data_IF_077158882285
#
_entry.id   IF_077158882285
#
_cell.length_a   1.000
_cell.length_b   1.000
_cell.length_c   1.000
_cell.angle_alpha   90.00
_cell.angle_beta   90.00
_cell.angle_gamma   90.00
#
_symmetry.space_group_name_H-M   'P 1'
#
loop_
_entity.id
_entity.type
_entity.pdbx_description
1 polymer ?
#
# COMPACT_ATOMS: atom_id res chain seq x y z
N UNK A 1 -56.10 33.52 1.07
CA UNK A 1 -56.10 34.56 0.31
C UNK A 1 -54.46 35.36 0.64
N UNK A 2 -53.81 35.52 -0.64
CA UNK A 2 -53.90 35.81 -1.86
C UNK A 2 -53.17 37.44 -1.85
N UNK A 3 -51.70 37.71 -2.08
CA UNK A 3 -50.86 38.41 -2.85
C UNK A 3 -51.01 40.03 -2.86
N UNK A 4 -49.80 40.20 -2.01
CA UNK A 4 -49.26 41.69 -3.10
C UNK A 4 -48.03 42.05 -3.15
N UNK A 5 -47.13 41.69 -4.13
CA UNK A 5 -46.46 42.67 -4.96
C UNK A 5 -46.13 43.63 -4.81
N UNK A 6 -44.53 43.74 -5.81
CA UNK A 6 -43.77 44.95 -6.19
C UNK A 6 -42.85 45.42 -5.32
N UNK A 7 -41.28 45.17 -5.38
CA UNK A 7 -40.43 45.75 -6.20
C UNK A 7 -39.64 47.09 -5.70
N UNK A 8 -38.55 46.96 -5.42
CA UNK A 8 -37.67 48.25 -5.80
C UNK A 8 -36.53 48.03 -6.33
N UNK A 9 -35.61 47.90 -7.33
CA UNK A 9 -35.21 48.10 -8.03
C UNK A 9 -34.14 49.54 -7.80
N UNK A 10 -32.94 49.11 -7.10
CA UNK A 10 -31.57 49.78 -7.12
C UNK A 10 -30.48 49.31 -7.55
N UNK A 11 -30.32 49.84 -8.68
CA UNK A 11 -28.96 49.41 -9.37
C UNK A 11 -27.68 49.14 -8.70
N UNK A 12 -26.96 48.18 -9.26
CA UNK A 12 -25.40 48.42 -10.23
C UNK A 12 -24.17 49.01 -8.65
N UNK A 13 -23.68 47.99 -8.16
CA UNK A 13 -21.86 47.51 -8.50
C UNK A 13 -21.20 47.08 -8.51
N UNK A 14 -20.52 47.02 -8.65
CA UNK A 14 -19.67 45.60 -9.29
C UNK A 14 -18.59 45.62 -7.95
N UNK A 15 -18.67 44.15 -7.47
CA UNK A 15 -17.19 44.38 -6.96
C UNK A 15 -17.07 42.56 -6.73
N UNK A 16 -16.28 41.80 -8.00
CA UNK A 16 -15.35 40.82 -7.90
C UNK A 16 -14.61 40.47 -6.61
N UNK A 17 -15.12 39.37 -5.83
CA UNK A 17 -14.21 38.68 -4.68
C UNK A 17 -14.41 37.21 -5.24
N UNK A 18 -13.51 37.27 -5.74
CA UNK A 18 -12.71 35.54 -6.11
C UNK A 18 -12.14 35.38 -4.56
N UNK A 19 -11.87 34.20 -4.14
CA UNK A 19 -11.43 33.40 -3.40
C UNK A 19 -11.55 32.81 -2.26
N UNK A 20 -11.19 31.92 -2.11
CA UNK A 20 -10.88 31.18 -0.59
C UNK A 20 -12.13 29.92 -0.36
N UNK A 21 -12.40 29.38 -1.24
CA UNK A 21 -12.97 27.57 -0.76
C UNK A 21 -11.55 26.87 -1.23
N UNK A 22 -10.66 26.46 -0.84
CA UNK A 22 -10.07 25.56 -0.79
C UNK A 22 -10.62 24.69 -0.06
N UNK A 23 -11.48 23.67 0.07
CA UNK A 23 -12.30 22.67 0.26
C UNK A 23 -10.62 21.45 0.35
N UNK A 24 -9.96 21.60 1.32
CA UNK A 24 -9.18 20.55 1.30
C UNK A 24 -9.89 19.07 1.90
N UNK A 25 -10.55 18.43 1.17
CA UNK A 25 -10.86 17.15 1.50
C UNK A 25 -10.08 16.18 1.56
N UNK A 26 -9.66 16.49 2.74
CA UNK A 26 -8.98 15.42 3.13
C UNK A 26 -9.59 14.17 3.22
N UNK A 27 -9.59 13.10 2.06
CA UNK A 27 -10.10 12.08 1.93
C UNK A 27 -9.82 10.70 2.94
N UNK A 28 -10.90 10.54 3.61
CA UNK A 28 -10.24 10.07 4.69
C UNK A 28 -9.25 8.74 4.85
N UNK A 29 -8.25 8.74 4.49
CA UNK A 29 -7.32 7.80 4.42
C UNK A 29 -7.44 6.75 4.74
N UNK A 30 -8.34 5.78 3.66
CA UNK A 30 -8.68 4.62 4.22
C UNK A 30 -7.24 4.10 3.72
N UNK A 31 -7.13 2.54 4.40
CA UNK A 31 -6.21 1.69 4.32
C UNK A 31 -6.21 0.90 2.93
N UNK A 32 -4.91 0.66 1.92
CA UNK A 32 -4.91 0.30 1.07
C UNK A 32 -4.31 -1.06 1.19
N UNK A 33 -5.16 -1.83 0.47
CA UNK A 33 -4.56 -3.58 0.10
C UNK A 33 -4.66 -3.50 -1.36
N UNK A 34 -3.61 -4.52 -1.90
CA UNK A 34 -3.39 -5.57 -3.00
C UNK A 34 -3.24 -6.90 -2.73
N UNK A 35 -3.99 -8.05 -3.51
CA UNK A 35 -4.00 -9.49 -3.60
C UNK A 35 -4.82 -9.97 -4.78
N UNK A 36 -3.29 -11.08 -5.16
CA UNK A 36 -3.72 -11.91 -6.02
C UNK A 36 -3.14 -12.91 -5.93
N UNK A 37 -3.47 -13.51 -6.53
CA UNK A 37 -4.01 -15.41 -6.57
C UNK A 37 -3.45 -16.02 -7.94
N UNK A 38 -2.35 -16.87 -7.85
CA UNK A 38 -1.72 -17.59 -9.47
C UNK A 38 -2.17 -19.09 -8.85
N UNK A 39 -2.91 -19.88 -9.85
CA UNK A 39 -2.68 -21.28 -9.78
C UNK A 39 -1.66 -21.50 -10.23
N UNK A 40 -0.90 -22.78 -9.93
CA UNK A 40 0.36 -23.50 -10.04
C UNK A 40 0.18 -24.79 -10.26
N UNK A 41 1.23 -25.34 -10.90
CA UNK A 41 0.55 -26.75 -11.35
C UNK A 41 0.48 -27.65 -10.26
N UNK A 42 0.05 -28.57 -10.01
CA UNK A 42 -0.30 -29.33 -9.13
C UNK A 42 -1.40 -29.26 -8.25
N UNK A 43 -2.46 -28.40 -8.76
CA UNK A 43 -3.22 -27.72 -7.44
C UNK A 43 -2.70 -26.72 -6.79
N UNK A 44 -2.11 -26.33 -7.07
CA UNK A 44 -1.29 -25.48 -6.02
C UNK A 44 -1.66 -23.88 -6.35
N UNK A 45 -1.69 -22.99 -5.15
CA UNK A 45 -2.33 -21.67 -5.11
C UNK A 45 -1.32 -20.54 -4.55
N UNK A 46 -0.39 -20.18 -5.07
CA UNK A 46 0.17 -18.81 -4.32
C UNK A 46 -0.83 -17.64 -4.22
N UNK A 47 -0.66 -16.76 -3.27
CA UNK A 47 -1.31 -15.48 -3.08
C UNK A 47 -0.46 -14.16 -2.78
N UNK A 48 -0.51 -13.70 -2.86
CA UNK A 48 0.87 -12.51 -2.85
C UNK A 48 -0.31 -11.38 -2.11
N UNK A 49 0.16 -10.87 -0.86
CA UNK A 49 -0.41 -9.31 -0.81
C UNK A 49 0.27 -8.04 -0.07
N UNK A 50 0.06 -7.01 0.09
CA UNK A 50 0.54 -5.95 0.28
C UNK A 50 -0.88 -5.39 0.65
N UNK A 51 -0.47 -4.65 2.04
CA UNK A 51 -1.29 -3.85 3.04
C UNK A 51 -0.32 -2.77 3.07
N UNK A 52 -0.91 -0.92 3.21
CA UNK A 52 -0.39 -0.35 4.05
C UNK A 52 -1.29 0.31 5.00
N UNK A 53 -1.35 1.08 6.07
CA UNK A 53 -1.97 2.18 6.54
C UNK A 53 -2.64 2.98 5.58
N UNK A 54 -3.86 3.74 6.31
CA UNK A 54 -4.59 4.86 5.49
C UNK A 54 -4.05 5.88 5.99
N UNK A 55 -3.89 6.43 7.00
CA UNK A 55 -2.70 7.72 7.80
C UNK A 55 -1.37 7.75 8.09
N UNK A 56 -0.99 8.00 7.07
CA UNK A 56 0.53 7.87 6.60
C UNK A 56 1.38 9.44 7.41
N UNK A 57 0.41 10.20 7.83
CA UNK A 57 1.03 11.62 8.37
C UNK A 57 2.01 11.91 9.16
N UNK A 58 1.83 11.23 10.34
CA UNK A 58 2.71 10.25 11.46
C UNK A 58 3.67 9.32 11.35
N UNK A 59 2.89 8.15 11.11
CA UNK A 59 3.38 6.56 10.94
C UNK A 59 2.29 5.83 10.16
N UNK A 60 2.87 5.12 9.01
CA UNK A 60 2.40 3.89 8.28
C UNK A 60 2.94 2.45 8.67
N UNK A 61 1.78 1.67 9.40
CA UNK A 61 2.11 0.34 9.27
C UNK A 61 2.01 -0.24 7.66
N UNK A 62 2.92 -0.86 7.37
CA UNK A 62 2.93 -1.72 6.38
C UNK A 62 2.90 -3.30 6.45
N UNK A 63 1.81 -4.34 5.75
CA UNK A 63 1.92 -5.69 5.98
C UNK A 63 2.07 -6.24 4.18
N UNK A 64 3.29 -7.38 4.56
CA UNK A 64 3.29 -8.00 3.00
C UNK A 64 3.14 -9.73 3.55
N UNK A 65 2.81 -10.16 2.40
CA UNK A 65 2.85 -11.45 2.85
C UNK A 65 2.73 -12.67 1.33
N UNK A 66 3.62 -13.47 1.32
CA UNK A 66 3.54 -14.81 0.53
C UNK A 66 3.19 -15.83 0.96
N UNK A 67 2.48 -16.40 0.20
CA UNK A 67 0.95 -17.58 1.02
C UNK A 67 1.39 -18.85 -0.15
N UNK A 68 1.48 -20.08 0.32
CA UNK A 68 0.92 -21.29 -0.79
C UNK A 68 0.09 -22.04 -0.25
N UNK A 69 -1.04 -22.70 -1.04
CA UNK A 69 -1.74 -23.31 -1.09
C UNK A 69 -1.96 -24.52 -1.70
N UNK A 70 -2.70 -25.67 -1.21
CA UNK A 70 -3.24 -26.35 -2.07
C UNK A 70 -5.10 -27.16 -2.26
N UNK A 71 -5.82 -26.86 -2.41
CA UNK A 71 -6.69 -26.61 -2.56
C UNK A 71 -6.91 -25.85 -1.71
N UNK A 72 -7.68 -26.01 -0.48
CA UNK A 72 -8.19 -24.74 0.63
C UNK A 72 -7.08 -25.56 1.53
N UNK A 73 -6.45 -26.17 1.55
CA UNK A 73 -4.98 -26.21 2.87
C UNK A 73 -4.43 -25.66 2.30
N UNK A 74 -3.45 -25.38 3.33
CA UNK A 74 -1.68 -24.35 3.46
C UNK A 74 -1.06 -25.65 2.86
N UNK A 75 0.03 -25.27 2.37
CA UNK A 75 1.12 -26.13 1.84
C UNK A 75 2.52 -25.27 2.28
N UNK A 76 3.57 -26.67 2.32
CA UNK A 76 4.63 -25.99 2.65
C UNK A 76 5.09 -25.94 1.66
N UNK A 77 6.00 -25.29 0.93
CA UNK A 77 7.27 -25.10 -0.12
C UNK A 77 8.36 -24.96 0.38
N UNK A 78 9.13 -26.12 -0.17
CA UNK A 78 10.68 -25.93 -0.36
C UNK A 78 11.44 -24.43 0.20
N UNK A 79 10.85 -23.45 -0.35
CA UNK A 79 11.40 -22.13 0.25
C UNK A 79 10.32 -21.47 -0.49
N UNK A 80 10.19 -20.07 0.20
CA UNK A 80 8.83 -18.70 0.06
C UNK A 80 10.20 -17.72 0.27
N UNK A 81 10.28 -17.12 -0.81
CA UNK A 81 11.07 -15.70 -0.85
C UNK A 81 9.63 -14.44 -0.91
N UNK A 82 10.51 -13.59 0.41
CA UNK A 82 9.02 -12.36 -0.04
C UNK A 82 10.24 -10.95 -0.18
N UNK A 83 9.30 -10.02 -0.60
CA UNK A 83 10.08 -8.82 -0.84
C UNK A 83 9.44 -7.94 -0.75
N UNK A 84 9.85 -6.64 -0.03
CA UNK A 84 8.64 -5.92 0.40
C UNK A 84 9.76 -4.59 0.14
N UNK A 85 8.83 -3.92 -0.82
CA UNK A 85 9.33 -2.16 -1.12
C UNK A 85 8.42 -1.36 -0.62
N UNK A 86 8.63 -0.18 0.29
CA UNK A 86 7.66 0.48 0.66
C UNK A 86 8.43 1.82 0.87
N UNK A 87 7.16 2.91 -0.16
CA UNK A 87 8.06 3.61 -0.87
C UNK A 87 7.12 4.89 -0.62
N UNK A 88 8.03 6.21 -0.20
CA UNK A 88 7.26 7.45 0.06
C UNK A 88 7.48 8.16 -1.15
N UNK A 89 6.37 8.78 -1.74
CA UNK A 89 5.98 9.87 -3.04
C UNK A 89 6.28 11.15 -2.56
N UNK A 90 6.31 12.04 -3.62
CA UNK A 90 6.05 13.41 -3.91
C UNK A 90 7.68 14.32 -3.83
N UNK A 91 7.92 15.48 -3.88
CA UNK A 91 8.59 16.71 -4.42
C UNK A 91 9.73 16.54 -3.18
N UNK A 92 10.94 15.85 -2.83
CA UNK A 92 11.61 15.60 -1.48
C UNK A 92 10.90 15.02 -1.01
N UNK A 93 10.48 13.82 -1.32
CA UNK A 93 9.89 12.56 -0.02
C UNK A 93 10.86 11.97 0.39
N UNK A 94 10.66 11.90 2.14
CA UNK A 94 11.61 10.91 2.74
C UNK A 94 10.92 9.93 3.94
N UNK A 95 11.69 9.11 4.02
CA UNK A 95 11.12 7.92 4.51
C UNK A 95 12.13 7.36 5.63
N UNK A 96 11.36 7.80 6.71
CA UNK A 96 12.18 6.80 7.85
C UNK A 96 11.77 5.50 8.61
N UNK A 97 12.58 4.18 8.91
CA UNK A 97 12.02 3.62 9.27
C UNK A 97 11.79 3.32 11.39
N UNK A 98 10.40 3.86 11.35
CA UNK A 98 10.11 4.05 13.06
C UNK A 98 9.62 2.38 13.82
N UNK A 99 9.40 1.48 13.62
CA UNK A 99 9.95 -0.18 13.78
C UNK A 99 9.97 -1.22 12.78
N UNK A 100 12.06 -1.14 12.81
CA UNK A 100 12.03 -2.51 12.14
C UNK A 100 11.01 -3.90 12.19
N UNK A 101 10.82 -4.11 11.29
CA UNK A 101 10.54 -5.56 11.38
C UNK A 101 11.48 -6.42 11.69
N UNK A 102 11.23 -7.91 12.11
CA UNK A 102 12.20 -8.61 12.21
C UNK A 102 13.30 -9.58 11.24
N UNK A 103 13.20 -8.69 9.99
CA UNK A 103 14.02 -8.55 8.59
C UNK A 103 14.89 -8.09 8.35
N UNK A 104 15.99 -8.68 7.66
CA UNK A 104 17.14 -7.25 7.62
C UNK A 104 16.73 -6.36 5.93
N UNK A 105 16.90 -5.24 6.81
CA UNK A 105 16.54 -4.66 5.37
C UNK A 105 17.75 -4.58 4.24
N UNK A 106 17.23 -4.90 3.03
CA UNK A 106 17.75 -5.17 1.59
C UNK A 106 18.39 -3.79 1.08
N UNK A 107 17.85 -2.99 0.96
CA UNK A 107 18.15 -1.51 0.77
C UNK A 107 17.36 -0.12 1.15
N UNK A 108 18.18 0.63 1.34
CA UNK A 108 16.94 1.71 1.66
C UNK A 108 17.79 3.13 1.02
N UNK A 109 16.57 4.29 0.48
CA UNK A 109 17.00 5.46 0.39
C UNK A 109 16.78 6.27 1.11
N UNK A 110 16.46 7.39 0.63
CA UNK A 110 15.58 9.23 1.14
C UNK A 110 14.39 8.31 1.66
N UNK A 111 13.79 7.88 0.46
CA UNK A 111 12.14 7.72 0.37
C UNK A 111 11.59 6.37 -0.49
N UNK A 112 12.41 5.39 0.08
CA UNK A 112 12.41 3.54 0.12
C UNK A 112 13.15 3.27 0.92
N UNK A 113 12.38 2.11 1.47
CA UNK A 113 13.16 1.05 2.01
C UNK A 113 12.43 -0.16 1.42
N UNK A 114 13.52 -1.11 1.53
CA UNK A 114 13.51 -2.54 0.95
C UNK A 114 13.96 -3.68 1.61
N UNK A 115 13.39 -4.51 1.93
CA UNK A 115 13.55 -5.53 2.50
C UNK A 115 13.33 -7.06 1.68
N UNK A 116 14.06 -8.14 2.29
CA UNK A 116 13.62 -9.36 1.21
C UNK A 116 14.48 -10.16 2.30
N UNK A 117 13.67 -11.62 2.19
CA UNK A 117 13.54 -12.65 3.48
C UNK A 117 12.97 -13.71 2.43
N UNK A 118 13.44 -14.78 3.07
CA UNK A 118 13.11 -16.20 2.95
C UNK A 118 12.98 -17.09 3.56
N UNK A 119 11.84 -17.75 4.05
CA UNK A 119 11.49 -18.65 4.83
C UNK A 119 11.42 -20.34 4.31
N UNK A 120 12.09 -20.87 4.60
CA UNK A 120 11.92 -22.71 4.46
C UNK A 120 10.92 -23.61 5.31
N UNK A 121 10.41 -24.62 4.16
CA UNK A 121 9.83 -25.17 4.76
C UNK A 121 8.30 -24.99 5.30
N UNK A 122 7.84 -23.68 5.02
CA UNK A 122 6.57 -23.04 5.16
C UNK A 122 5.66 -23.20 4.37
N UNK A 123 4.57 -22.35 5.04
CA UNK A 123 3.41 -22.17 3.57
C UNK A 123 3.48 -21.04 3.72
N UNK A 124 4.18 -19.93 4.30
CA UNK A 124 3.84 -18.38 4.41
C UNK A 124 5.25 -17.65 5.05
N UNK A 125 5.30 -16.78 3.66
CA UNK A 125 6.49 -15.52 4.08
C UNK A 125 5.85 -14.31 4.40
N UNK A 126 5.70 -13.88 5.54
CA UNK A 126 5.09 -12.48 6.14
C UNK A 126 6.11 -11.38 6.62
N UNK A 127 5.42 -10.43 6.93
CA UNK A 127 6.06 -9.35 7.28
C UNK A 127 5.34 -8.41 7.73
N UNK A 128 5.80 -7.53 8.53
CA UNK A 128 4.98 -5.86 8.46
C UNK A 128 5.77 -5.09 9.41
N UNK A 129 6.22 -3.82 9.10
CA UNK A 129 7.02 -3.19 10.21
C UNK A 129 6.04 -1.51 10.34
N UNK A 130 6.83 -0.92 10.36
CA UNK A 130 6.49 0.69 10.46
C UNK A 130 7.40 1.82 9.81
N UNK A 131 6.63 2.22 9.42
CA UNK A 131 7.49 3.95 8.45
C UNK A 131 7.34 5.05 8.82
N UNK A 132 7.90 6.03 8.77
CA UNK A 132 7.23 7.84 8.93
C UNK A 132 8.02 7.98 7.94
N UNK A 133 6.51 8.40 6.81
CA UNK A 133 6.74 9.84 5.75
C UNK A 133 7.43 11.51 6.18
N UNK A 134 8.47 11.49 5.16
CA UNK A 134 8.46 13.44 5.60
C UNK A 134 6.97 14.47 5.75
N UNK A 135 7.40 15.20 6.08
CA UNK A 135 6.29 15.80 5.53
C UNK A 135 5.52 16.58 4.08
N UNK A 136 6.83 16.57 3.46
CA UNK A 136 6.96 16.34 1.97
C UNK A 136 6.09 15.13 0.55
N UNK A 137 6.10 14.46 2.06
CA UNK A 137 5.11 13.29 1.25
C UNK A 137 3.69 12.81 0.06
N UNK A 138 3.46 12.80 -0.85
CA UNK A 138 2.37 13.00 -1.12
C UNK A 138 1.46 11.82 -0.43
N UNK A 139 2.08 10.99 -0.97
CA UNK A 139 1.70 9.38 0.01
C UNK A 139 2.54 8.30 0.10
N UNK A 140 1.81 7.06 0.24
CA UNK A 140 3.01 6.19 0.62
C UNK A 140 2.07 4.97 0.53
N UNK A 141 3.08 4.07 -1.08
CA UNK A 141 2.97 2.77 -1.35
C UNK A 141 4.02 1.42 -1.03
N UNK A 142 3.10 0.51 -0.96
CA UNK A 142 4.21 -0.52 -0.44
C UNK A 142 3.85 -1.72 -1.14
N UNK A 143 4.60 -2.69 -2.21
CA UNK A 143 4.43 -3.23 -3.06
C UNK A 143 5.32 -5.14 -2.43
N UNK A 144 4.39 -5.62 -2.10
CA UNK A 144 4.90 -7.09 -2.14
C UNK A 144 5.20 -7.80 -3.23
N UNK A 145 6.27 -8.52 -3.24
CA UNK A 145 6.38 -9.58 -4.38
C UNK A 145 6.85 -10.49 -4.16
N UNK A 146 6.24 -11.66 -4.21
CA UNK A 146 6.30 -13.38 -4.00
C UNK A 146 7.26 -14.19 -5.21
N UNK A 147 8.12 -14.77 -4.34
CA UNK A 147 8.25 -16.02 -5.61
C UNK A 147 8.84 -17.87 -4.26
N UNK A 148 8.27 -18.45 -4.89
CA UNK A 148 8.47 -20.02 -3.92
C UNK A 148 8.48 -20.82 -4.99
N UNK A 149 9.40 -21.81 -4.49
CA UNK A 149 9.44 -23.56 -4.61
C UNK A 149 8.96 -24.21 -3.84
N UNK A 150 8.30 -25.47 -4.90
CA UNK A 150 7.38 -26.68 -4.13
C UNK A 150 8.36 -27.91 -4.82
N UNK A 151 8.78 -28.92 -3.93
CA UNK A 151 9.73 -29.86 -4.89
C UNK A 151 10.96 -29.58 -5.03
N UNK A 152 11.10 -29.93 -6.11
CA UNK A 152 12.48 -29.81 -6.64
C UNK A 152 11.85 -29.17 -8.28
N UNK A 153 10.74 -29.43 -8.78
CA UNK A 153 10.19 -29.20 -10.07
C UNK A 153 9.24 -28.06 -10.14
N UNK A 154 8.78 -27.55 -9.27
CA UNK A 154 7.57 -26.22 -9.43
C UNK A 154 8.16 -25.22 -8.66
N UNK A 155 8.46 -24.42 -9.68
CA UNK A 155 8.81 -22.61 -9.45
C UNK A 155 7.71 -21.92 -9.83
N UNK A 156 7.71 -20.85 -9.00
CA UNK A 156 7.02 -19.86 -9.13
C UNK A 156 7.70 -18.46 -9.25
N UNK A 157 7.51 -18.06 -10.42
CA UNK A 157 8.69 -16.66 -10.50
C UNK A 157 7.87 -15.55 -9.96
N UNK A 158 8.65 -14.71 -9.40
CA UNK A 158 8.33 -13.45 -8.96
C UNK A 158 7.24 -12.75 -9.92
N UNK A 159 5.99 -12.99 -8.36
CA UNK A 159 5.03 -11.62 -8.77
C UNK A 159 4.85 -10.53 -7.42
N UNK A 160 4.05 -9.81 -7.91
CA UNK A 160 4.32 -8.50 -7.07
C UNK A 160 2.42 -7.47 -7.53
N UNK A 161 1.83 -7.77 -6.14
CA UNK A 161 1.01 -6.39 -5.94
C UNK A 161 1.53 -5.38 -4.96
N UNK A 162 0.59 -4.23 -5.49
CA UNK A 162 1.30 -2.80 -5.04
C UNK A 162 -0.08 -2.53 -4.29
N UNK A 163 -0.09 -1.93 -3.02
CA UNK A 163 -1.08 -1.22 -2.68
C UNK A 163 -0.50 0.09 -2.27
N UNK A 164 -0.97 1.11 -2.74
CA UNK A 164 -0.91 2.54 -3.09
C UNK A 164 -1.86 3.56 -3.10
N UNK A 165 -1.99 4.38 -2.44
CA UNK A 165 -3.23 5.52 -3.14
C UNK A 165 -2.07 6.53 -4.22
N UNK A 166 -3.11 6.41 -5.48
CA UNK A 166 -2.85 6.90 -6.77
C UNK A 166 -3.07 8.33 -6.65
#
# INVERSE_FOLDING_TARGET
>A
MASTFVSRLFSATAATAAAGALVLTASPAHATSSSQSWNINGGYKATVNAWHCGVYVKACDWKTSTKLYKGKSSAKATWIQSRAIVKSHGIGASLEISKSPSIKIYSKTKDKAEYRWKNTKTWISDASGQVKPGFTATHISTKSCGALKIGKNINFKEKCVTAGAF
#
